data_IF_202177236743
#
_entry.id   IF_202177236743
#
_cell.length_a   1.000
_cell.length_b   1.000
_cell.length_c   1.000
_cell.angle_alpha   90.00
_cell.angle_beta   90.00
_cell.angle_gamma   90.00
#
_symmetry.space_group_name_H-M   'P 1'
#
loop_
_entity.id
_entity.type
_entity.pdbx_description
1 polymer ?
#
# COMPACT_ATOMS: atom_id res chain seq x y z
N UNK A 1 6.82 -2.58 -8.98
CA UNK A 1 6.20 -3.75 -9.73
C UNK A 1 4.69 -3.73 -9.89
N UNK A 2 3.59 -4.63 -10.02
CA UNK A 2 2.17 -4.95 -9.91
C UNK A 2 2.43 -5.60 -8.38
N UNK A 3 1.63 -5.18 -7.38
CA UNK A 3 1.91 -6.18 -5.95
C UNK A 3 0.47 -6.80 -6.09
N UNK A 4 -0.65 -6.57 -6.60
CA UNK A 4 -1.87 -6.93 -7.07
C UNK A 4 -2.42 -7.22 -8.20
N UNK A 5 -2.47 -8.79 -8.47
CA UNK A 5 -2.54 -9.15 -9.97
C UNK A 5 -4.28 -8.83 -10.57
N UNK A 6 -4.92 -9.41 -9.08
CA UNK A 6 -6.56 -9.63 -9.05
C UNK A 6 -7.49 -8.10 -8.97
N UNK A 7 -6.28 -6.62 -8.64
CA UNK A 7 -7.09 -5.63 -8.40
C UNK A 7 -6.22 -4.69 -9.38
N UNK A 8 -5.26 -5.21 -10.52
CA UNK A 8 -4.04 -4.26 -10.99
C UNK A 8 -3.67 -3.15 -10.22
N UNK A 9 -2.95 -3.66 -9.04
CA UNK A 9 -2.39 -2.15 -8.01
C UNK A 9 -0.88 -2.57 -8.45
N UNK A 10 -0.50 -1.83 -8.88
CA UNK A 10 1.08 -1.07 -8.83
C UNK A 10 1.50 -0.90 -7.40
N UNK A 11 2.81 -1.54 -7.24
CA UNK A 11 3.22 -0.83 -5.79
C UNK A 11 3.67 0.50 -5.71
N UNK A 12 3.97 1.05 -6.89
CA UNK A 12 3.79 2.82 -6.89
C UNK A 12 2.50 2.96 -6.50
N UNK A 13 1.58 2.59 -6.60
CA UNK A 13 0.34 3.56 -6.69
C UNK A 13 -0.09 3.05 -4.91
N UNK A 14 0.37 1.41 -4.66
CA UNK A 14 0.07 1.31 -2.84
C UNK A 14 0.97 2.29 -2.35
N UNK A 15 2.22 2.17 -2.37
CA UNK A 15 2.96 3.21 -2.15
C UNK A 15 2.21 4.69 -1.86
N UNK A 16 2.10 5.10 -2.71
CA UNK A 16 1.12 7.09 -3.19
C UNK A 16 0.29 6.87 -1.83
N UNK A 17 -0.74 5.52 -1.62
CA UNK A 17 -1.77 5.42 -1.01
C UNK A 17 -1.32 5.04 0.51
N UNK A 18 -0.42 4.69 0.70
CA UNK A 18 -0.05 4.14 1.95
C UNK A 18 -0.23 5.08 3.10
N UNK A 19 0.67 6.42 2.58
CA UNK A 19 1.32 7.55 2.83
C UNK A 19 -0.21 8.72 3.57
N UNK A 20 -1.54 8.52 2.99
CA UNK A 20 -2.38 9.12 2.54
C UNK A 20 -3.43 8.35 3.46
N UNK A 21 -3.40 7.22 4.10
CA UNK A 21 -4.02 6.60 4.78
C UNK A 21 -3.69 5.86 6.20
N UNK A 22 -4.52 5.60 6.69
CA UNK A 22 -4.10 4.91 8.33
C UNK A 22 -4.73 3.38 8.29
N UNK A 23 -3.92 2.32 8.51
CA UNK A 23 -4.46 1.05 8.66
C UNK A 23 -3.53 0.24 7.70
N UNK A 24 -3.88 -1.04 7.92
CA UNK A 24 -3.08 -2.05 7.11
C UNK A 24 -3.52 -2.26 5.70
N UNK A 25 -2.87 -2.98 4.75
CA UNK A 25 -3.22 -2.93 3.64
C UNK A 25 -4.33 -3.25 2.94
N UNK A 26 -5.89 -3.86 3.57
CA UNK A 26 -6.96 -3.87 3.50
C UNK A 26 -7.37 -2.01 3.05
N UNK A 27 -7.19 -1.75 4.14
CA UNK A 27 -7.79 -0.39 4.81
C UNK A 27 -6.74 0.65 3.58
N UNK A 28 -5.78 0.73 2.89
CA UNK A 28 -5.11 1.10 1.98
C UNK A 28 -5.80 0.64 0.63
N UNK A 29 -6.49 -0.44 -0.34
CA UNK A 29 -7.22 -0.68 -0.73
C UNK A 29 -8.65 -0.35 -0.65
N UNK A 30 -8.61 0.02 -0.14
CA UNK A 30 -10.21 0.45 0.47
C UNK A 30 -10.52 1.54 0.66
N UNK A 31 -9.29 2.69 0.56
CA UNK A 31 -9.68 3.80 0.24
C UNK A 31 -9.23 4.24 -1.92
N UNK A 32 -8.51 3.34 -2.22
CA UNK A 32 -8.09 2.96 -3.37
C UNK A 32 -9.43 2.69 -4.15
N UNK A 33 -10.64 2.33 -3.24
CA UNK A 33 -12.31 1.92 -3.71
C UNK A 33 -12.17 0.37 -4.16
N UNK A 34 -11.09 -0.43 -3.69
CA UNK A 34 -11.00 -1.35 -4.26
C UNK A 34 -11.04 -2.63 -2.88
N UNK A 35 -11.39 -4.05 -2.59
CA UNK A 35 -11.28 -4.94 -1.76
C UNK A 35 -10.59 -6.25 -2.55
N UNK A 36 -9.84 -6.76 -1.54
CA UNK A 36 -8.55 -8.05 -1.77
C UNK A 36 -9.41 -9.22 -2.49
N UNK A 37 -8.72 -9.86 -3.10
CA UNK A 37 -9.88 -10.89 -4.02
C UNK A 37 -9.71 -12.70 -3.63
N UNK A 38 -8.00 -12.67 -3.50
CA UNK A 38 -7.67 -13.88 -3.60
C UNK A 38 -6.88 -13.87 -2.02
N UNK A 39 -6.57 -12.51 -1.75
CA UNK A 39 -6.09 -12.19 -0.22
C UNK A 39 -4.08 -12.19 -0.75
N UNK A 40 -3.79 -12.98 -1.56
CA UNK A 40 -2.25 -13.73 -1.81
C UNK A 40 -1.30 -12.38 -1.44
N UNK A 41 -1.56 -11.56 -2.43
CA UNK A 41 -0.42 -10.24 -1.83
C UNK A 41 -0.33 -9.53 -0.59
N UNK A 42 -1.46 -9.81 0.28
CA UNK A 42 -1.91 -8.75 1.79
C UNK A 42 -0.28 -8.81 2.59
N UNK A 43 0.33 -9.51 2.63
CA UNK A 43 1.14 -10.25 3.62
C UNK A 43 2.53 -8.96 2.89
N UNK A 44 2.50 -8.98 1.71
CA UNK A 44 3.40 -8.58 0.85
C UNK A 44 3.20 -7.20 0.52
N UNK A 45 1.98 -6.60 0.18
CA UNK A 45 1.34 -5.00 0.31
C UNK A 45 1.48 -4.46 1.93
N UNK A 46 1.47 -5.49 2.88
CA UNK A 46 1.37 -5.04 4.63
C UNK A 46 3.07 -4.57 4.88
N UNK A 47 3.84 -4.82 4.49
CA UNK A 47 5.26 -5.04 4.38
C UNK A 47 5.37 -3.71 3.61
N UNK A 48 5.21 -3.53 2.29
CA UNK A 48 5.40 -1.93 1.38
C UNK A 48 4.79 -1.15 2.14
N UNK A 49 3.50 -1.22 2.86
CA UNK A 49 2.45 -0.31 3.36
C UNK A 49 3.52 0.46 4.97
N UNK A 50 4.49 -0.81 5.34
CA UNK A 50 4.95 -0.07 6.34
C UNK A 50 6.23 0.44 5.90
N UNK A 51 6.91 -0.29 5.18
CA UNK A 51 8.52 0.50 4.82
C UNK A 51 7.87 2.04 4.66
N UNK A 52 6.86 1.81 3.79
CA UNK A 52 6.56 3.30 2.83
C UNK A 52 6.55 4.72 4.12
N UNK A 53 5.84 3.71 5.12
CA UNK A 53 5.58 4.59 6.02
C UNK A 53 6.42 4.98 7.44
N UNK A 54 7.65 4.23 7.48
CA UNK A 54 8.55 3.88 8.36
C UNK A 54 9.68 5.30 7.36
N UNK A 55 10.12 5.00 5.97
CA UNK A 55 10.66 5.82 5.64
C UNK A 55 10.28 7.36 5.13
N UNK A 56 9.12 7.58 4.63
CA UNK A 56 8.26 8.29 4.27
C UNK A 56 8.77 9.69 5.68
N UNK A 57 8.71 8.98 6.83
CA UNK A 57 8.62 9.52 8.18
C UNK A 57 10.09 10.25 8.23
N UNK A 58 10.80 10.22 6.92
CA UNK A 58 11.98 11.80 6.65
C UNK A 58 11.19 12.87 6.33
N UNK A 59 11.32 13.64 7.47
CA UNK A 59 10.50 15.12 6.86
C UNK A 59 12.05 15.56 6.10
N UNK A 60 11.61 15.37 4.57
CA UNK A 60 12.76 16.31 3.52
C UNK A 60 12.66 17.64 4.01
N UNK A 61 13.58 17.98 5.48
CA UNK A 61 14.09 19.22 5.61
C UNK A 61 15.26 19.19 4.82
N UNK A 62 15.37 20.35 3.67
CA UNK A 62 16.15 21.10 2.44
C UNK A 62 14.92 22.04 1.55
#
# INVERSE_FOLDING_TARGET
>A
MYICICNAIRETELRRMAIKTHGDAEAVYAAMGKRPNCGQCLAEADEIVMEERVMGCEPVAA
#
